data_IF_436563978930
#
_entry.id   IF_436563978930
#
_cell.length_a   1.000
_cell.length_b   1.000
_cell.length_c   1.000
_cell.angle_alpha   90.00
_cell.angle_beta   90.00
_cell.angle_gamma   90.00
#
_symmetry.space_group_name_H-M   'P 1'
#
loop_
_entity.id
_entity.type
_entity.pdbx_description
1 polymer ?
#
# COMPACT_ATOMS: atom_id res chain seq x y z
N UNK A 1 10.65 -10.50 -0.26
CA UNK A 1 10.39 -10.84 -2.07
C UNK A 1 11.56 -9.70 -2.61
N UNK A 2 12.07 -9.67 -3.60
CA UNK A 2 12.40 -8.77 -4.16
C UNK A 2 11.63 -7.67 -5.60
N UNK A 3 11.30 -6.59 -5.31
CA UNK A 3 11.04 -6.86 -6.09
C UNK A 3 12.14 -5.69 -7.56
N UNK A 4 11.42 -5.65 -8.60
CA UNK A 4 12.91 -5.85 -9.81
C UNK A 4 12.45 -3.98 -10.53
N UNK A 5 11.18 -3.23 -9.29
CA UNK A 5 10.91 -2.30 -10.12
C UNK A 5 11.51 -0.74 -8.94
N UNK A 6 11.48 0.58 -9.46
CA UNK A 6 11.63 1.73 -8.53
C UNK A 6 10.18 1.38 -7.83
N UNK A 7 10.35 1.91 -6.90
CA UNK A 7 9.18 1.42 -5.88
C UNK A 7 9.09 3.27 -4.78
N UNK A 8 10.50 3.69 -5.01
CA UNK A 8 11.04 4.90 -4.03
C UNK A 8 9.88 6.19 -4.50
N UNK A 9 9.79 7.10 -3.61
CA UNK A 9 9.00 8.18 -4.03
C UNK A 9 9.63 9.36 -3.12
N UNK A 10 9.41 10.87 -3.28
CA UNK A 10 9.66 12.24 -2.74
C UNK A 10 8.33 12.78 -2.73
N UNK A 11 8.36 13.75 -1.58
CA UNK A 11 7.60 14.66 -1.41
C UNK A 11 7.42 15.72 -2.33
N UNK A 12 6.40 16.06 -2.85
CA UNK A 12 6.56 17.31 -3.46
C UNK A 12 6.16 18.86 -2.62
N UNK A 13 6.03 19.63 -3.39
CA UNK A 13 5.88 21.45 -2.41
C UNK A 13 4.78 21.30 -1.54
N UNK A 14 3.37 20.54 -1.46
CA UNK A 14 2.60 20.14 -0.49
C UNK A 14 2.85 18.84 0.22
N UNK A 15 3.89 18.42 0.39
CA UNK A 15 4.19 17.17 0.73
C UNK A 15 3.30 16.02 0.71
N UNK A 16 3.04 16.26 -0.98
CA UNK A 16 2.55 14.88 -0.89
C UNK A 16 3.45 14.00 -1.73
N UNK A 17 3.40 12.76 -1.82
CA UNK A 17 4.30 11.83 -1.59
C UNK A 17 4.25 11.54 -3.69
N UNK A 18 5.13 11.97 -4.24
CA UNK A 18 5.41 11.43 -5.06
C UNK A 18 6.42 10.29 -6.07
N UNK A 19 6.18 9.63 -6.90
CA UNK A 19 6.91 7.93 -7.09
C UNK A 19 8.54 8.69 -8.24
N UNK A 20 8.94 8.38 -7.94
CA UNK A 20 10.33 8.43 -8.55
C UNK A 20 10.23 8.41 -10.14
N UNK A 21 9.37 7.15 -10.12
CA UNK A 21 8.93 7.07 -11.51
C UNK A 21 7.82 6.18 -11.65
N UNK A 22 6.72 7.11 -11.79
CA UNK A 22 5.41 6.49 -11.91
C UNK A 22 5.04 4.95 -12.72
N UNK A 23 6.02 5.08 -13.97
CA UNK A 23 5.88 3.69 -14.77
C UNK A 23 6.24 2.44 -13.91
N UNK A 24 7.84 2.46 -13.47
CA UNK A 24 7.95 1.98 -12.83
C UNK A 24 7.20 1.58 -11.71
N UNK A 25 6.46 1.98 -10.70
CA UNK A 25 6.18 1.69 -9.99
C UNK A 25 4.93 0.88 -9.79
N UNK A 26 4.05 1.39 -10.81
CA UNK A 26 2.72 0.46 -11.40
C UNK A 26 3.00 -1.03 -11.82
N UNK A 27 4.30 -0.84 -12.75
CA UNK A 27 5.01 -2.30 -12.85
C UNK A 27 5.07 -3.27 -11.47
N UNK A 28 5.90 -2.54 -10.34
CA UNK A 28 5.91 -3.14 -8.99
C UNK A 28 4.68 -3.27 -8.89
N UNK A 29 3.73 -2.60 -8.50
CA UNK A 29 2.52 -2.71 -8.07
C UNK A 29 1.42 -4.02 -8.72
N UNK A 30 1.78 -3.96 -9.61
CA UNK A 30 1.38 -5.55 -10.56
C UNK A 30 1.79 -6.52 -10.19
N UNK A 31 3.69 -6.51 -10.65
CA UNK A 31 4.52 -7.89 -9.41
C UNK A 31 4.17 -8.03 -8.29
N UNK A 32 3.61 -6.87 -7.07
CA UNK A 32 3.17 -7.20 -6.17
C UNK A 32 1.74 -7.74 -5.72
N UNK A 33 1.23 -7.71 -6.40
CA UNK A 33 -0.40 -8.29 -6.32
C UNK A 33 -0.72 -9.81 -7.44
N UNK A 34 0.46 -10.05 -7.94
CA UNK A 34 0.29 -11.23 -9.12
C UNK A 34 1.12 -12.32 -7.88
N UNK A 35 1.73 -11.76 -7.18
CA UNK A 35 2.80 -12.59 -5.87
C UNK A 35 1.93 -12.29 -4.80
N UNK A 36 0.75 -12.06 -4.81
CA UNK A 36 0.17 -11.94 -3.05
C UNK A 36 -0.68 -13.42 -3.19
N UNK A 37 -0.11 -13.63 -2.43
CA UNK A 37 -0.62 -15.20 -1.57
C UNK A 37 -1.33 -14.40 -0.35
N UNK A 38 -2.53 -15.30 0.35
CA UNK A 38 -3.45 -15.65 1.62
C UNK A 38 -2.11 -16.21 2.54
N UNK A 39 -1.08 -15.44 2.64
CA UNK A 39 0.36 -16.76 3.44
C UNK A 39 0.70 -15.68 5.11
N UNK A 40 1.37 -15.75 5.70
CA UNK A 40 1.88 -14.98 7.09
C UNK A 40 1.69 -13.59 6.56
N UNK A 41 2.46 -13.56 5.02
CA UNK A 41 2.75 -11.76 5.03
C UNK A 41 1.87 -11.01 4.28
N UNK A 42 0.48 -11.91 4.14
CA UNK A 42 -0.71 -11.04 3.51
C UNK A 42 -1.07 -9.93 3.88
N UNK A 43 -1.46 -9.37 5.46
CA UNK A 43 -1.51 -8.13 5.67
C UNK A 43 -0.48 -7.32 5.64
N UNK A 44 0.69 -7.54 5.29
CA UNK A 44 1.96 -6.53 5.52
C UNK A 44 1.72 -6.31 3.45
N UNK A 45 1.50 -7.68 3.09
CA UNK A 45 1.74 -6.86 1.42
C UNK A 45 0.65 -6.00 0.78
N UNK A 46 -0.50 -6.37 1.41
CA UNK A 46 -1.75 -5.83 1.01
C UNK A 46 -1.54 -4.27 1.98
N UNK A 47 -1.22 -3.45 2.63
CA UNK A 47 -0.85 -2.63 3.31
C UNK A 47 -0.12 -2.05 2.60
N UNK A 48 0.94 -2.35 1.96
CA UNK A 48 2.28 -2.05 1.41
C UNK A 48 1.66 -1.92 -0.26
N UNK A 49 0.95 -2.70 -1.07
CA UNK A 49 0.40 -2.13 -2.06
C UNK A 49 -0.63 -0.86 -1.66
N UNK A 50 -1.56 -1.03 -0.84
CA UNK A 50 -2.32 0.52 -1.04
C UNK A 50 -1.85 1.71 -0.73
N UNK A 51 -0.27 1.70 -0.33
CA UNK A 51 0.38 2.62 -0.34
C UNK A 51 0.77 2.82 -1.51
N UNK A 52 1.45 2.07 -2.20
CA UNK A 52 1.86 2.57 -3.20
C UNK A 52 0.86 2.90 -4.52
N UNK A 53 -0.49 1.94 -4.45
CA UNK A 53 -1.77 2.43 -5.01
C UNK A 53 -1.72 4.55 -4.74
N UNK A 54 -2.13 4.68 -3.38
CA UNK A 54 -2.33 5.82 -3.55
C UNK A 54 -1.18 7.38 -3.87
N UNK A 55 0.07 6.59 -3.80
CA UNK A 55 1.10 7.41 -4.50
C UNK A 55 1.11 7.22 -6.02
N UNK A 56 0.71 6.25 -6.56
CA UNK A 56 0.46 6.36 -7.90
C UNK A 56 -0.70 6.79 -8.52
N UNK A 57 -1.52 7.50 -7.33
CA UNK A 57 -3.07 8.21 -7.61
C UNK A 57 -4.63 7.69 -7.89
N UNK A 58 -4.25 6.07 -7.16
CA UNK A 58 -4.90 5.09 -7.53
C UNK A 58 -5.79 4.78 -5.81
N UNK A 59 -6.78 6.09 -5.58
CA UNK A 59 -7.22 6.19 -4.51
C UNK A 59 -8.11 4.34 -3.82
N UNK A 60 -8.64 4.76 -4.77
CA UNK A 60 -9.68 2.98 -5.05
C UNK A 60 -9.12 2.14 -4.98
N UNK A 61 -8.08 1.45 -4.80
CA UNK A 61 -7.00 0.01 -5.28
C UNK A 61 -6.55 0.44 -3.83
N UNK A 62 -6.05 1.51 -3.22
CA UNK A 62 -5.31 1.98 -2.02
C UNK A 62 -5.90 1.44 -1.10
N UNK A 63 -7.49 2.54 -0.90
CA UNK A 63 -8.73 1.79 -0.15
C UNK A 63 -8.65 0.14 0.07
N UNK A 64 -9.59 -0.49 -1.17
CA UNK A 64 -9.31 -1.86 -0.91
C UNK A 64 -8.05 -2.80 -0.41
N UNK A 65 -6.72 -2.54 -0.73
CA UNK A 65 -5.73 -3.03 0.06
C UNK A 65 -5.77 -3.15 1.39
N UNK A 66 -5.84 -1.71 1.56
CA UNK A 66 -5.01 -1.02 3.26
C UNK A 66 -6.49 -1.78 3.71
N UNK A 67 -7.90 -2.06 3.51
CA UNK A 67 -9.34 -2.40 4.10
C UNK A 67 -8.74 -4.18 4.35
N UNK A 68 -8.35 -4.71 3.10
CA UNK A 68 -7.93 -5.77 3.42
C UNK A 68 -6.93 -6.56 4.15
N UNK A 69 -6.13 -5.38 4.45
CA UNK A 69 -4.77 -5.76 5.48
C UNK A 69 -5.69 -5.50 6.97
N UNK A 70 -6.57 -4.44 7.20
CA UNK A 70 -6.87 -4.30 8.54
C UNK A 70 -7.64 -5.58 9.16
N UNK A 71 -8.60 -6.11 7.95
CA UNK A 71 -9.37 -7.26 7.79
C UNK A 71 -8.16 -8.44 8.41
N UNK A 72 -7.08 -9.01 7.63
CA UNK A 72 -6.33 -9.81 8.43
C UNK A 72 -5.70 -9.37 9.46
N UNK A 73 -5.17 -7.84 10.15
CA UNK A 73 -4.88 -8.16 11.03
C UNK A 73 -5.85 -7.97 12.22
N UNK A 74 -6.99 -7.64 12.27
CA UNK A 74 -8.05 -8.10 12.90
C UNK A 74 -8.46 -9.49 13.55
N UNK A 75 -8.18 -10.36 11.94
CA UNK A 75 -8.44 -11.84 12.65
C UNK A 75 -7.39 -12.29 12.95
N UNK A 76 -6.02 -11.92 12.99
CA UNK A 76 -5.01 -12.39 14.37
C UNK A 76 -4.77 -11.53 15.03
N UNK A 77 -5.94 -10.89 15.65
CA UNK A 77 -5.66 -10.16 17.17
C UNK A 77 -4.50 -8.75 16.78
N UNK A 78 -3.92 -8.56 16.07
CA UNK A 78 -2.63 -8.00 15.93
C UNK A 78 -2.96 -6.12 15.63
N UNK A 79 -3.13 -5.96 16.94
CA UNK A 79 -3.11 -4.55 17.81
C UNK A 79 -2.09 -3.51 16.81
N UNK A 80 -0.86 -3.75 16.62
CA UNK A 80 0.09 -3.18 15.72
C UNK A 80 -0.13 -3.02 14.00
N UNK A 81 -0.42 -3.98 13.55
CA UNK A 81 -0.69 -4.49 12.33
C UNK A 81 -1.94 -3.61 11.84
N UNK A 82 -3.33 -3.39 12.62
CA UNK A 82 -4.47 -2.67 12.64
C UNK A 82 -3.94 -1.68 12.87
N UNK A 83 -3.40 -1.12 13.59
CA UNK A 83 -3.19 0.86 14.08
C UNK A 83 -2.25 0.89 12.87
N UNK A 84 -1.73 0.49 12.24
CA UNK A 84 -0.32 0.79 10.89
C UNK A 84 -1.09 1.42 9.66
N UNK A 85 -2.17 0.37 9.73
CA UNK A 85 -3.08 0.11 8.29
C UNK A 85 -4.42 1.30 8.72
N UNK A 86 -4.96 0.91 9.71
CA UNK A 86 -5.66 1.99 10.01
C UNK A 86 -5.27 3.70 9.71
N UNK A 87 -4.07 4.12 10.13
CA UNK A 87 -3.34 5.17 9.61
C UNK A 87 -2.90 5.31 7.89
N UNK A 88 -2.84 4.40 7.57
CA UNK A 88 -2.59 4.23 6.09
C UNK A 88 -4.06 4.38 5.84
N UNK A 89 -4.96 3.80 6.10
CA UNK A 89 -6.20 4.47 5.04
C UNK A 89 -6.54 6.08 5.32
N UNK A 90 -6.41 6.44 7.03
CA UNK A 90 -6.87 7.88 6.75
C UNK A 90 -5.65 8.65 5.94
N UNK A 91 -4.49 8.55 5.66
CA UNK A 91 -3.63 8.90 4.71
C UNK A 91 -4.12 9.03 3.13
N UNK A 92 -4.74 7.62 3.49
CA UNK A 92 -5.55 7.90 1.57
C UNK A 92 -6.66 8.81 1.67
N UNK A 93 -7.22 8.72 2.69
CA UNK A 93 -8.86 9.81 2.64
C UNK A 93 -8.13 10.96 2.23
N UNK A 94 -7.02 11.51 2.78
CA UNK A 94 -6.50 12.52 2.94
C UNK A 94 -6.05 13.01 1.87
N UNK A 95 -5.97 12.27 0.83
CA UNK A 95 -5.90 12.27 -0.31
C UNK A 95 -6.85 12.55 -1.72
N UNK A 96 -8.46 12.35 -1.06
CA UNK A 96 -9.44 12.57 -1.98
C UNK A 96 -9.98 14.20 -1.67
#
# INVERSE_FOLDING_TARGET
MNIPFEMGYTFDENLREKPISLAEMKQGIVFLKEHLHKKSLYGKNCGLIGVYERIAGNLSESKYYVQEAIAYYTNLNNKEGLFVNKLRLAHTYHWE
#
